data_IF_923579556715
#
_entry.id   IF_923579556715
#
_cell.length_a   1.000
_cell.length_b   1.000
_cell.length_c   1.000
_cell.angle_alpha   90.00
_cell.angle_beta   90.00
_cell.angle_gamma   90.00
#
_symmetry.space_group_name_H-M   'P 1'
#
loop_
_entity.id
_entity.type
_entity.pdbx_description
1 polymer ?
#
# COMPACT_ATOMS: atom_id res chain seq x y z
N UNK A 1 14.31 -10.47 -11.94
CA UNK A 1 14.58 -11.00 -10.58
C UNK A 1 13.68 -12.21 -11.09
N UNK A 2 13.63 -13.29 -10.62
CA UNK A 2 13.29 -14.85 -11.14
C UNK A 2 11.75 -14.47 -9.87
N UNK A 3 10.58 -14.93 -10.54
CA UNK A 3 9.15 -14.68 -9.76
C UNK A 3 9.27 -15.57 -8.60
N UNK A 4 10.23 -16.71 -8.05
CA UNK A 4 10.83 -17.37 -6.86
C UNK A 4 11.05 -16.12 -6.25
N UNK A 5 11.81 -15.85 -6.36
CA UNK A 5 13.21 -15.22 -5.39
C UNK A 5 12.40 -13.87 -4.69
N UNK A 6 11.22 -13.52 -5.79
CA UNK A 6 10.68 -11.87 -5.32
C UNK A 6 9.29 -12.56 -4.57
N UNK A 7 9.03 -13.96 -5.05
CA UNK A 7 8.31 -14.22 -3.74
C UNK A 7 8.84 -14.85 -2.18
N UNK A 8 10.11 -15.27 -2.40
CA UNK A 8 10.29 -15.86 -1.45
C UNK A 8 11.20 -14.23 -0.28
N UNK A 9 11.78 -13.10 -0.82
CA UNK A 9 11.65 -12.08 -0.29
C UNK A 9 10.73 -11.82 0.37
N UNK A 10 9.52 -11.40 -0.53
CA UNK A 10 8.25 -10.96 -0.08
C UNK A 10 7.52 -12.02 1.28
N UNK A 11 7.78 -13.32 1.43
CA UNK A 11 7.65 -14.34 2.33
C UNK A 11 8.52 -14.14 3.69
N UNK A 12 9.32 -13.50 3.63
CA UNK A 12 10.14 -13.44 4.81
C UNK A 12 10.36 -11.95 5.08
N UNK A 13 9.58 -10.96 4.55
CA UNK A 13 9.92 -9.78 4.26
C UNK A 13 10.05 -9.00 5.62
N UNK A 14 9.22 -9.04 6.76
CA UNK A 14 9.29 -8.53 8.41
C UNK A 14 10.54 -8.87 9.41
N UNK A 15 10.77 -10.12 8.79
CA UNK A 15 12.38 -11.13 9.17
C UNK A 15 13.29 -10.12 8.67
N UNK A 16 13.78 -9.86 7.60
CA UNK A 16 14.81 -9.00 7.05
C UNK A 16 14.78 -7.80 7.02
N UNK A 17 13.50 -6.96 7.15
CA UNK A 17 13.25 -5.83 8.04
C UNK A 17 14.25 -5.80 9.43
N UNK A 18 13.80 -6.99 10.02
CA UNK A 18 14.66 -7.00 11.22
C UNK A 18 15.91 -7.15 11.46
N UNK A 19 16.52 -8.23 11.09
CA UNK A 19 17.56 -8.73 11.22
C UNK A 19 18.80 -8.01 10.18
N UNK A 20 18.47 -7.30 9.08
CA UNK A 20 19.85 -7.05 8.33
C UNK A 20 20.31 -5.43 8.42
N UNK A 21 21.49 -5.50 8.47
CA UNK A 21 22.41 -4.66 8.72
C UNK A 21 22.76 -4.10 7.25
N UNK A 22 22.13 -2.86 7.18
CA UNK A 22 21.82 -2.40 5.34
C UNK A 22 22.77 -1.81 5.11
N UNK A 23 23.65 -0.94 6.03
CA UNK A 23 25.15 0.05 6.27
C UNK A 23 26.23 -0.85 5.61
N UNK A 24 26.23 -1.97 6.26
CA UNK A 24 27.36 -2.37 6.06
C UNK A 24 27.10 -3.14 4.42
N UNK A 25 25.95 -3.85 3.97
CA UNK A 25 25.59 -4.40 2.98
C UNK A 25 25.88 -3.52 1.83
N UNK A 26 25.25 -2.01 2.28
CA UNK A 26 25.00 -1.32 0.87
C UNK A 26 26.61 -0.76 0.06
N UNK A 27 27.67 -0.90 1.03
CA UNK A 27 28.86 0.02 0.48
C UNK A 27 29.50 -1.19 -0.58
N UNK A 28 29.40 -2.86 -0.03
CA UNK A 28 30.20 -3.77 -1.07
C UNK A 28 28.58 -3.97 -2.27
N UNK A 29 27.40 -3.44 -2.08
CA UNK A 29 26.36 -3.35 -3.24
C UNK A 29 26.51 -1.84 -4.00
N UNK A 30 27.51 -0.77 -3.88
CA UNK A 30 27.48 0.22 -4.54
C UNK A 30 28.65 -0.57 -4.97
N UNK A 31 30.21 -1.20 -4.93
CA UNK A 31 31.47 -1.06 -5.00
C UNK A 31 31.29 -2.38 -6.26
N UNK A 32 29.74 -3.17 -5.87
CA UNK A 32 29.44 -4.19 -7.60
C UNK A 32 28.90 -3.59 -8.71
N UNK A 33 28.23 -2.37 -8.43
CA UNK A 33 27.24 -1.61 -9.43
C UNK A 33 26.63 -2.05 -9.64
N UNK A 34 26.13 -2.41 -8.66
CA UNK A 34 24.01 -2.95 -8.74
C UNK A 34 24.05 -1.39 -8.40
N UNK A 35 23.69 -1.39 -7.23
CA UNK A 35 23.22 0.19 -7.09
C UNK A 35 23.71 1.22 -6.78
N UNK A 36 23.34 2.86 -7.56
CA UNK A 36 24.19 3.87 -7.76
C UNK A 36 24.39 5.01 -6.26
N UNK A 37 24.63 5.66 -6.50
CA UNK A 37 25.64 6.29 -5.35
C UNK A 37 24.30 7.05 -4.57
N UNK A 38 23.55 7.44 -5.47
CA UNK A 38 22.11 8.14 -5.41
C UNK A 38 21.27 7.25 -4.33
N UNK A 39 21.26 5.87 -5.11
CA UNK A 39 20.18 5.13 -4.46
C UNK A 39 21.07 4.47 -2.59
N UNK A 40 22.16 4.65 -2.61
CA UNK A 40 22.75 4.77 -1.26
C UNK A 40 22.59 5.64 -0.29
N UNK A 41 22.48 6.66 -0.72
CA UNK A 41 22.31 7.96 0.14
C UNK A 41 20.40 8.04 0.08
N UNK A 42 19.81 7.59 -0.95
CA UNK A 42 18.25 7.55 -0.81
C UNK A 42 18.05 6.83 0.82
N UNK A 43 18.68 5.63 0.47
CA UNK A 43 18.44 4.05 1.53
C UNK A 43 19.07 4.74 3.09
N UNK A 44 20.21 5.77 3.23
CA UNK A 44 20.58 6.45 4.27
C UNK A 44 19.79 7.27 4.70
N UNK A 45 19.51 8.14 4.41
CA UNK A 45 18.79 9.57 4.90
C UNK A 45 17.60 9.16 4.87
N UNK A 46 16.83 8.12 4.80
CA UNK A 46 15.02 8.06 4.97
C UNK A 46 14.20 8.35 5.99
N UNK A 47 13.26 9.20 6.17
CA UNK A 47 12.26 9.55 7.14
C UNK A 47 11.37 8.80 7.15
N UNK A 48 11.41 8.52 8.90
CA UNK A 48 11.93 8.39 9.76
C UNK A 48 13.33 7.48 9.48
N UNK A 49 14.42 8.23 10.14
CA UNK A 49 15.86 7.21 10.13
C UNK A 49 15.83 6.44 11.30
N UNK A 50 15.09 5.27 10.90
CA UNK A 50 14.82 4.03 11.75
C UNK A 50 15.39 2.93 10.82
N UNK A 51 16.33 1.92 11.32
CA UNK A 51 16.51 0.70 10.93
C UNK A 51 16.12 0.11 10.08
N UNK A 52 14.68 -0.24 10.56
CA UNK A 52 13.74 -0.95 9.63
C UNK A 52 12.97 -0.24 8.66
N UNK A 53 13.03 1.28 8.79
CA UNK A 53 12.97 1.69 7.28
C UNK A 53 14.15 1.94 6.34
N UNK A 54 15.39 1.82 6.67
CA UNK A 54 16.57 1.89 5.81
C UNK A 54 16.42 0.74 5.49
N UNK A 55 16.00 -0.58 5.91
CA UNK A 55 16.00 -1.84 5.75
C UNK A 55 14.92 -2.48 4.20
N UNK A 56 13.57 -1.45 5.19
CA UNK A 56 12.42 -1.88 3.61
C UNK A 56 13.11 -0.96 2.77
N UNK A 57 13.22 0.36 2.57
CA UNK A 57 13.75 1.13 1.86
C UNK A 57 14.83 0.44 0.92
N UNK A 58 15.50 -0.23 1.04
CA UNK A 58 17.00 -1.22 0.60
C UNK A 58 16.48 -2.28 -0.58
N UNK A 59 15.46 -2.94 0.76
CA UNK A 59 14.75 -4.17 -0.19
C UNK A 59 13.79 -4.04 -1.05
N UNK A 60 13.22 -2.67 -1.23
CA UNK A 60 12.76 -2.33 -2.37
C UNK A 60 13.43 -2.12 -3.50
N UNK A 61 14.54 -1.32 -3.49
CA UNK A 61 15.31 -1.38 -4.14
C UNK A 61 16.50 -2.18 -4.76
N UNK A 62 16.27 -3.46 -3.82
CA UNK A 62 17.10 -4.65 -4.25
C UNK A 62 16.08 -5.34 -5.69
N UNK A 63 14.51 -5.43 -5.09
CA UNK A 63 13.76 -6.26 -6.32
C UNK A 63 13.80 -5.47 -7.35
N UNK A 64 13.90 -3.77 -7.07
CA UNK A 64 13.99 -2.95 -8.62
C UNK A 64 15.34 -3.50 -9.47
N UNK A 65 16.00 -3.69 -8.77
CA UNK A 65 17.55 -3.96 -9.26
C UNK A 65 17.32 -4.90 -10.06
N UNK A 66 16.22 -6.31 -9.93
CA UNK A 66 16.55 -7.13 -10.83
C UNK A 66 17.17 -8.41 -10.16
N UNK A 67 17.51 -9.06 -11.27
CA UNK A 67 17.64 -10.46 -10.72
C UNK A 67 19.50 -10.46 -10.62
N UNK A 68 20.10 -9.76 -11.16
CA UNK A 68 21.72 -9.45 -10.84
C UNK A 68 21.89 -8.87 -9.54
N UNK A 69 21.05 -7.78 -9.15
CA UNK A 69 21.22 -7.50 -7.69
C UNK A 69 20.94 -8.40 -6.91
N UNK A 70 19.58 -8.85 -6.76
CA UNK A 70 20.23 -10.25 -5.68
C UNK A 70 21.03 -11.54 -5.84
N UNK A 71 21.46 -11.65 -6.98
CA UNK A 71 22.37 -12.45 -6.94
C UNK A 71 23.64 -12.04 -6.34
N UNK A 72 24.26 -11.09 -6.22
CA UNK A 72 25.21 -9.82 -5.93
C UNK A 72 24.84 -9.87 -4.28
N UNK A 73 23.50 -9.58 -3.78
CA UNK A 73 23.36 -9.47 -2.02
C UNK A 73 23.38 -11.19 -1.61
N UNK A 74 23.22 -12.18 -2.72
CA UNK A 74 23.52 -12.99 -2.00
C UNK A 74 24.79 -13.77 -1.62
N UNK A 75 25.32 -13.21 -2.60
CA UNK A 75 27.28 -13.34 -2.55
C UNK A 75 27.93 -12.75 -1.34
N UNK A 76 27.40 -11.02 -1.43
CA UNK A 76 27.57 -10.74 -0.48
C UNK A 76 27.18 -10.94 1.18
N UNK A 77 26.16 -11.36 1.12
CA UNK A 77 25.68 -12.13 2.11
C UNK A 77 26.80 -13.89 2.62
N UNK A 78 27.21 -14.15 1.54
CA UNK A 78 27.64 -15.18 1.62
C UNK A 78 29.35 -14.78 2.05
N UNK A 79 30.14 -13.63 1.93
CA UNK A 79 31.58 -13.50 2.00
C UNK A 79 31.24 -12.69 3.55
N UNK A 80 30.04 -12.03 3.59
CA UNK A 80 30.12 -11.52 5.13
C UNK A 80 29.69 -13.04 5.95
N UNK A 81 30.69 -14.35 6.46
CA UNK A 81 30.49 -15.01 7.41
C UNK A 81 30.25 -14.40 9.24
N UNK A 82 30.01 -13.41 8.70
CA UNK A 82 29.10 -12.76 10.43
C UNK A 82 28.15 -13.95 10.85
N UNK A 83 28.17 -14.44 11.59
CA UNK A 83 27.20 -15.43 11.95
C UNK A 83 25.45 -15.11 12.46
N UNK A 84 25.73 -13.73 12.04
CA UNK A 84 24.47 -12.71 12.05
C UNK A 84 23.48 -12.63 10.28
N UNK A 85 24.36 -13.55 9.57
CA UNK A 85 23.84 -13.52 8.14
C UNK A 85 23.30 -14.79 7.68
N UNK A 86 24.41 -15.43 8.40
CA UNK A 86 23.19 -17.13 8.29
C UNK A 86 22.12 -18.13 8.58
N UNK A 87 21.64 -16.99 9.82
CA UNK A 87 20.47 -16.89 9.59
C UNK A 87 19.24 -16.09 8.52
N UNK A 88 19.51 -15.57 8.04
CA UNK A 88 19.30 -14.96 6.42
C UNK A 88 19.63 -15.79 5.67
N UNK A 89 20.79 -16.08 5.45
CA UNK A 89 21.04 -17.70 4.66
C UNK A 89 20.10 -18.62 4.49
N UNK A 90 19.81 -19.10 5.68
CA UNK A 90 19.45 -20.00 6.16
C UNK A 90 17.23 -20.12 5.92
N UNK A 91 17.47 -18.54 6.21
CA UNK A 91 16.35 -18.50 5.89
C UNK A 91 15.73 -18.07 4.28
N UNK A 92 16.14 -17.90 3.82
CA UNK A 92 16.32 -17.12 1.92
C UNK A 92 16.66 -18.76 1.59
N UNK A 93 16.95 -19.87 1.80
CA UNK A 93 16.78 -21.10 1.05
C UNK A 93 17.84 -20.59 -0.47
N UNK A 94 19.34 -19.90 0.18
CA UNK A 94 19.86 -19.62 -0.96
C UNK A 94 21.43 -20.70 -1.09
N UNK A 95 20.21 -21.55 -1.81
CA UNK A 95 21.29 -23.13 -1.91
C UNK A 95 23.06 -23.43 -2.03
N UNK A 96 23.23 -23.21 -1.37
CA UNK A 96 24.88 -23.04 -0.99
C UNK A 96 25.76 -24.35 -2.29
N UNK A 97 25.67 -24.20 -3.45
CA UNK A 97 26.08 -24.24 -4.72
C UNK A 97 26.92 -23.47 -5.23
N UNK A 98 28.45 -23.15 -5.20
CA UNK A 98 28.80 -22.10 -6.48
C UNK A 98 29.18 -23.56 -7.58
N UNK A 99 28.83 -22.93 -8.40
CA UNK A 99 28.97 -23.69 -10.17
C UNK A 99 29.71 -24.66 -10.11
N UNK A 100 29.19 -25.28 -10.84
CA UNK A 100 30.48 -26.54 -11.67
C UNK A 100 28.73 -27.19 -13.49
N UNK A 101 29.31 -26.50 -14.30
CA UNK A 101 29.18 -26.69 -15.68
C UNK A 101 30.21 -27.78 -15.42
N UNK A 102 29.93 -28.51 -16.56
CA UNK A 102 30.97 -30.28 -17.00
C UNK A 102 30.85 -31.05 -15.69
N UNK A 103 30.05 -32.66 -15.99
CA UNK A 103 31.00 -33.58 -17.22
C UNK A 103 31.26 -34.70 -15.84
N UNK A 104 30.37 -35.37 -16.06
CA UNK A 104 30.79 -37.34 -15.99
C UNK A 104 31.35 -37.55 -14.71
N UNK A 105 30.45 -39.05 -14.54
CA UNK A 105 30.80 -40.15 -13.83
C UNK A 105 31.48 -40.32 -12.29
N UNK A 106 31.33 -41.05 -11.57
CA UNK A 106 30.58 -41.98 -11.35
C UNK A 106 30.45 -43.07 -10.02
N UNK A 107 29.90 -44.01 -9.83
CA UNK A 107 29.91 -45.39 -9.33
C UNK A 107 28.69 -45.66 -8.15
N UNK A 108 28.04 -46.45 -8.13
CA UNK A 108 27.98 -47.98 -9.14
C UNK A 108 26.85 -48.70 -8.84
N UNK A 109 25.57 -48.97 -9.68
CA UNK A 109 25.70 -50.40 -10.02
C UNK A 109 25.00 -51.20 -10.01
N UNK A 110 23.80 -52.23 -10.58
CA UNK A 110 24.09 -52.96 -12.03
C UNK A 110 22.95 -53.58 -12.36
N UNK A 111 21.88 -53.65 -13.51
CA UNK A 111 21.79 -54.65 -14.39
C UNK A 111 21.38 -54.29 -15.63
N UNK A 112 22.14 -54.51 -16.50
CA UNK A 112 22.31 -55.62 -17.17
C UNK A 112 21.94 -55.61 -18.80
N UNK A 113 22.09 -56.30 -19.92
CA UNK A 113 22.06 -56.33 -21.41
C UNK A 113 21.19 -55.63 -22.45
N UNK A 114 21.16 -55.29 -23.54
CA UNK A 114 21.98 -55.76 -24.72
C UNK A 114 21.94 -55.09 -26.25
N UNK A 115 22.48 -55.15 -27.01
CA UNK A 115 22.27 -55.06 -28.46
C UNK A 115 21.93 -53.71 -29.09
N UNK A 116 21.96 -53.02 -30.10
CA UNK A 116 23.34 -53.43 -30.98
C UNK A 116 22.98 -52.49 -31.99
N UNK A 117 23.98 -52.28 -32.67
CA UNK A 117 24.53 -51.15 -34.35
C UNK A 117 23.27 -50.21 -34.56
N UNK A 118 24.04 -48.70 -34.56
CA UNK A 118 24.84 -48.13 -36.14
C UNK A 118 24.11 -47.46 -36.67
N UNK A 119 24.65 -46.58 -37.68
CA UNK A 119 24.22 -45.21 -37.50
C UNK A 119 24.19 -44.22 -39.03
N UNK A 120 23.93 -43.08 -39.25
CA UNK A 120 24.38 -42.52 -40.33
C UNK A 120 22.99 -42.01 -40.97
N UNK A 121 23.24 -40.55 -41.79
CA UNK A 121 23.74 -39.62 -41.72
C UNK A 121 22.95 -38.32 -42.85
N UNK A 122 23.03 -37.39 -42.16
CA UNK A 122 22.76 -36.17 -43.12
C UNK A 122 21.66 -35.76 -44.05
N UNK A 123 21.88 -34.67 -43.89
CA UNK A 123 21.46 -33.71 -45.38
C UNK A 123 19.69 -33.13 -45.31
N UNK A 124 19.28 -32.12 -45.56
CA UNK A 124 20.03 -30.64 -45.73
C UNK A 124 18.72 -30.03 -46.29
N UNK A 125 18.73 -28.38 -45.86
CA UNK A 125 17.95 -27.37 -47.00
C UNK A 125 16.70 -27.23 -46.16
N UNK A 126 16.36 -26.08 -45.87
CA UNK A 126 16.34 -24.57 -46.72
C UNK A 126 14.82 -24.44 -47.55
N UNK A 127 14.64 -23.03 -47.26
CA UNK A 127 13.67 -22.35 -47.84
C UNK A 127 12.22 -22.32 -47.26
N UNK A 128 11.66 -21.17 -46.69
CA UNK A 128 11.60 -19.42 -47.08
C UNK A 128 10.04 -19.97 -47.72
N UNK A 129 8.87 -19.33 -47.31
CA UNK A 129 8.02 -18.32 -47.89
C UNK A 129 6.89 -17.71 -46.99
N UNK A 130 6.47 -16.55 -47.14
CA UNK A 130 5.40 -15.74 -47.08
C UNK A 130 4.05 -15.92 -46.51
N UNK A 131 3.38 -15.68 -45.68
CA UNK A 131 2.52 -14.57 -45.17
C UNK A 131 1.77 -14.11 -46.46
N UNK A 132 0.00 -14.89 -45.89
CA UNK A 132 -0.89 -14.18 -46.83
C UNK A 132 -1.77 -13.72 -46.07
N UNK A 133 -2.11 -11.66 -46.75
CA UNK A 133 -2.77 -10.94 -46.19
C UNK A 133 -3.90 -11.08 -45.93
N UNK A 134 -5.00 -10.86 -45.37
CA UNK A 134 -6.32 -10.65 -45.53
C UNK A 134 -6.94 -9.65 -45.75
N UNK A 135 -7.77 -8.92 -46.63
CA UNK A 135 -8.44 -7.63 -46.76
C UNK A 135 -9.48 -7.40 -46.01
N UNK A 136 -8.69 -5.72 -45.95
CA UNK A 136 -10.35 -4.90 -44.86
C UNK A 136 -11.29 -4.34 -46.16
N UNK A 137 -12.25 -4.76 -45.08
CA UNK A 137 -13.60 -4.31 -46.45
C UNK A 137 -14.43 -3.64 -45.68
N UNK A 138 -14.17 -2.08 -45.88
CA UNK A 138 -15.16 -1.30 -45.69
C UNK A 138 -16.54 -1.15 -46.23
N UNK A 139 -17.66 -1.11 -45.51
CA UNK A 139 -18.74 -1.03 -45.92
C UNK A 139 -19.82 -0.45 -45.26
N UNK A 140 -19.97 0.78 -45.61
CA UNK A 140 -20.92 2.06 -44.90
C UNK A 140 -22.38 1.67 -45.59
N UNK A 141 -23.21 1.68 -44.47
CA UNK A 141 -24.76 2.00 -44.93
C UNK A 141 -25.19 2.67 -43.18
N UNK A 142 -25.68 3.82 -43.35
CA UNK A 142 -27.02 4.55 -42.01
C UNK A 142 -28.17 3.71 -42.56
N UNK A 143 -28.80 3.90 -41.98
CA UNK A 143 -30.40 4.87 -41.61
C UNK A 143 -31.07 4.40 -40.50
N UNK A 144 -31.26 5.31 -39.45
CA UNK A 144 -32.43 6.37 -38.74
C UNK A 144 -33.47 5.42 -38.09
N UNK A 145 -34.07 6.14 -37.36
CA UNK A 145 -35.51 6.00 -36.63
C UNK A 145 -35.09 5.53 -34.96
N UNK A 146 -35.99 6.12 -34.18
CA UNK A 146 -36.39 7.26 -33.92
C UNK A 146 -36.79 7.37 -32.01
N UNK A 147 -36.42 8.53 -31.44
CA UNK A 147 -36.95 8.70 -31.17
C UNK A 147 -38.04 8.50 -29.31
N UNK A 148 -37.76 9.07 -28.23
CA UNK A 148 -38.53 9.03 -27.32
C UNK A 148 -37.68 8.77 -25.72
N UNK A 149 -37.21 9.12 -25.04
CA UNK A 149 -38.11 10.33 -23.78
C UNK A 149 -37.08 11.33 -23.77
N UNK A 150 -37.57 12.54 -23.66
CA UNK A 150 -36.86 13.86 -22.44
C UNK A 150 -37.46 13.55 -21.16
N UNK A 151 -37.12 14.38 -20.56
CA UNK A 151 -37.29 15.03 -19.19
C UNK A 151 -37.75 14.71 -17.93
N UNK A 152 -37.04 15.21 -17.17
CA UNK A 152 -37.33 15.06 -15.68
C UNK A 152 -36.24 15.86 -14.50
N UNK A 153 -36.48 17.60 -14.81
CA UNK A 153 -35.68 18.50 -14.08
C UNK A 153 -37.02 18.62 -12.99
N UNK A 154 -36.37 18.99 -11.42
CA UNK A 154 -36.98 19.63 -10.56
C UNK A 154 -37.91 18.85 -9.66
N UNK A 155 -37.73 18.68 -8.55
CA UNK A 155 -37.88 19.12 -7.64
C UNK A 155 -36.88 18.96 -6.21
N UNK A 156 -35.88 19.88 -5.96
CA UNK A 156 -35.82 19.64 -4.39
C UNK A 156 -35.83 21.16 -3.64
N UNK A 157 -37.23 21.89 -3.20
CA UNK A 157 -37.46 23.09 -2.59
C UNK A 157 -37.80 22.68 -1.64
N UNK A 158 -38.13 22.68 0.38
CA UNK A 158 -37.14 23.41 0.90
C UNK A 158 -37.75 22.72 1.92
N UNK A 159 -36.58 22.87 3.08
CA UNK A 159 -37.02 23.62 4.76
C UNK A 159 -35.01 23.29 5.28
N UNK A 160 -34.71 23.72 5.42
CA UNK A 160 -34.71 24.87 7.04
C UNK A 160 -34.76 24.62 7.96
N UNK A 161 -33.72 24.87 8.65
CA UNK A 161 -33.67 25.06 9.91
C UNK A 161 -31.88 24.72 10.37
N UNK A 162 -30.62 25.72 10.50
CA UNK A 162 -30.49 26.86 11.62
C UNK A 162 -29.67 26.23 12.26
N UNK A 163 -28.49 26.66 12.38
CA UNK A 163 -27.60 26.97 13.61
C UNK A 163 -25.86 26.40 13.12
N UNK A 164 -25.08 27.33 12.77
CA UNK A 164 -23.67 27.30 13.06
C UNK A 164 -22.92 28.71 12.68
N UNK A 165 -22.69 29.12 13.77
CA UNK A 165 -22.23 30.44 13.91
C UNK A 165 -21.09 30.60 12.75
N UNK A 166 -20.67 31.41 11.75
CA UNK A 166 -19.27 31.83 11.56
C UNK A 166 -18.18 32.52 12.14
N UNK A 167 -17.42 32.13 12.69
CA UNK A 167 -15.86 33.21 12.95
C UNK A 167 -15.13 32.75 11.72
N UNK A 168 -14.58 34.03 10.97
CA UNK A 168 -13.70 34.14 10.10
C UNK A 168 -12.59 33.57 10.05
N UNK A 169 -11.61 33.29 8.96
CA UNK A 169 -10.52 33.43 8.40
C UNK A 169 -9.71 33.98 7.39
N UNK A 170 -9.05 35.45 7.31
CA UNK A 170 -8.18 35.67 6.36
C UNK A 170 -7.30 35.96 6.51
N UNK A 171 -6.20 36.77 6.00
CA UNK A 171 -4.98 36.04 6.01
C UNK A 171 -3.72 36.93 6.08
N UNK A 172 -2.50 36.79 6.98
CA UNK A 172 -1.66 37.29 6.02
C UNK A 172 0.09 36.83 6.26
N UNK A 173 0.92 36.50 5.11
CA UNK A 173 1.90 36.06 4.90
C UNK A 173 3.16 36.44 5.77
N UNK A 174 4.51 35.21 5.91
CA UNK A 174 5.85 35.75 5.61
C UNK A 174 6.28 36.96 6.18
N UNK A 175 8.06 36.79 6.96
CA UNK A 175 9.02 36.71 7.04
C UNK A 175 9.83 36.81 8.10
N UNK A 176 10.96 35.41 7.38
CA UNK A 176 12.86 35.79 7.24
C UNK A 176 13.65 35.68 8.67
N UNK A 177 14.17 35.26 8.83
CA UNK A 177 15.43 34.79 9.14
C UNK A 177 15.99 35.52 10.96
N UNK A 178 16.89 34.42 10.88
CA UNK A 178 18.47 33.99 11.07
C UNK A 178 19.30 35.19 12.18
N UNK A 179 19.77 34.65 13.48
CA UNK A 179 21.18 33.97 13.59
C UNK A 179 21.68 34.15 15.08
N UNK A 180 22.22 33.12 15.37
CA UNK A 180 23.22 32.81 16.17
C UNK A 180 24.00 33.69 17.35
N UNK A 181 24.34 32.27 18.17
CA UNK A 181 25.20 32.11 19.08
C UNK A 181 25.30 32.63 20.54
N UNK A 182 24.84 31.23 21.61
CA UNK A 182 26.03 31.51 22.93
C UNK A 182 26.21 32.99 23.72
N UNK A 183 26.23 32.24 24.71
CA UNK A 183 27.55 32.53 26.02
C UNK A 183 27.15 32.85 26.95
N UNK A 184 27.03 32.37 28.16
CA UNK A 184 27.46 32.10 30.03
C UNK A 184 26.93 33.34 30.51
N UNK A 185 26.51 32.83 31.87
CA UNK A 185 26.41 34.19 33.19
C UNK A 185 25.30 34.20 33.63
N UNK A 186 24.93 33.44 34.56
CA UNK A 186 23.96 34.03 35.97
C UNK A 186 24.39 34.09 36.86
N UNK A 187 24.32 35.63 37.83
CA UNK A 187 23.52 35.11 38.22
C UNK A 187 21.91 36.36 38.66
N UNK A 188 20.94 35.65 39.28
CA UNK A 188 20.35 36.41 40.69
C UNK A 188 20.17 37.70 40.49
N UNK A 189 18.69 38.42 40.62
CA UNK A 189 17.75 38.93 41.20
C UNK A 189 16.30 38.63 41.21
N UNK A 190 15.78 38.47 43.05
CA UNK A 190 14.56 38.67 43.33
C UNK A 190 14.07 39.74 42.93
N UNK A 191 13.00 39.72 42.51
CA UNK A 191 12.06 41.06 42.43
C UNK A 191 10.40 40.71 42.37
N UNK A 192 9.85 40.60 44.23
CA UNK A 192 8.71 40.07 44.67
C UNK A 192 7.92 41.50 44.25
N UNK A 193 6.61 41.29 43.94
CA UNK A 193 6.19 42.77 43.86
C UNK A 193 4.59 42.47 45.07
N UNK A 194 4.76 43.60 45.55
CA UNK A 194 3.05 44.26 46.05
C UNK A 194 2.25 43.01 46.82
N UNK A 195 2.10 43.36 48.39
CA UNK A 195 0.67 43.68 48.97
C UNK A 195 0.88 43.94 50.26
N UNK A 196 0.88 45.47 51.00
CA UNK A 196 -0.20 45.32 51.56
C UNK A 196 -1.61 44.70 51.81
N UNK A 197 -2.03 44.81 53.35
CA UNK A 197 -2.29 45.46 54.39
C UNK A 197 -2.54 44.40 55.53
N UNK A 198 -1.77 44.24 56.62
CA UNK A 198 -2.98 44.32 57.99
C UNK A 198 -2.38 44.57 59.15
N UNK A 199 -2.86 45.67 59.95
CA UNK A 199 -1.97 46.33 60.89
C UNK A 199 -2.64 45.74 62.30
N UNK A 200 -0.91 45.35 63.31
CA UNK A 200 -1.49 44.96 64.62
C UNK A 200 -0.12 44.98 65.00
N UNK A 201 0.27 46.05 65.79
CA UNK A 201 1.16 46.44 67.40
C UNK A 201 2.58 46.78 67.05
N UNK A 202 3.17 47.81 67.57
CA UNK A 202 3.83 48.25 68.33
C UNK A 202 5.59 47.75 68.58
N UNK A 203 6.22 48.39 68.10
CA UNK A 203 7.15 48.67 69.06
C UNK A 203 8.62 49.29 67.82
N UNK A 204 9.02 51.06 67.97
CA UNK A 204 10.07 51.00 69.48
C UNK A 204 11.76 50.97 68.74
N UNK A 205 12.54 51.97 68.52
CA UNK A 205 14.16 51.93 68.09
C UNK A 205 13.83 52.14 66.63
N UNK A 206 14.41 52.76 66.01
CA UNK A 206 15.18 54.59 66.37
C UNK A 206 16.07 55.08 65.51
N UNK A 207 16.02 56.33 65.33
CA UNK A 207 17.17 57.49 65.02
C UNK A 207 16.48 58.54 65.11
N UNK A 208 17.00 59.37 66.14
CA UNK A 208 17.80 60.43 66.18
C UNK A 208 18.68 60.68 64.93
N UNK A 209 18.23 61.71 65.03
CA UNK A 209 19.08 63.30 64.49
C UNK A 209 17.66 64.13 64.15
N UNK A 210 17.71 65.22 64.56
CA UNK A 210 18.94 66.47 65.09
C UNK A 210 18.87 67.59 65.62
N UNK A 211 20.00 67.89 66.21
CA UNK A 211 19.92 69.26 67.10
C UNK A 211 19.48 70.66 66.86
N UNK A 212 18.26 71.17 67.16
CA UNK A 212 18.17 72.71 66.76
C UNK A 212 18.46 73.12 68.80
N UNK A 213 19.59 74.18 68.84
CA UNK A 213 20.20 74.88 69.59
C UNK A 213 19.10 75.21 70.03
N UNK A 214 18.64 74.87 71.97
CA UNK A 214 18.40 75.94 72.94
C UNK A 214 19.31 76.51 73.57
N UNK A 215 19.74 77.99 73.27
CA UNK A 215 20.70 78.35 74.11
C UNK A 215 19.98 78.33 75.83
N UNK A 216 20.74 77.18 76.21
CA UNK A 216 20.53 76.79 77.71
C UNK A 216 21.54 78.29 78.44
N UNK A 217 20.59 79.01 78.74
CA UNK A 217 21.50 80.27 79.72
C UNK A 217 22.36 79.79 80.79
N UNK A 218 23.54 79.36 81.20
CA UNK A 218 24.24 78.24 81.92
C UNK A 218 23.78 79.37 83.35
N UNK A 219 23.97 80.41 82.98
CA UNK A 219 23.18 81.42 84.45
C UNK A 219 21.90 81.01 85.26
N UNK A 220 20.83 80.75 84.27
CA UNK A 220 19.75 80.17 84.58
C UNK A 220 19.98 78.56 84.88
N UNK A 221 20.44 78.16 83.94
CA UNK A 221 20.55 76.83 84.43
C UNK A 221 21.20 76.61 85.87
N UNK A 222 22.18 77.38 86.13
CA UNK A 222 22.98 76.85 87.88
C UNK A 222 21.83 77.89 89.08
N UNK A 223 21.06 79.04 88.17
CA UNK A 223 20.36 79.06 89.45
C UNK A 223 19.03 77.99 89.46
N UNK A 224 18.60 77.74 88.64
CA UNK A 224 17.59 76.54 89.21
C UNK A 224 18.23 75.64 89.83
N UNK A 225 19.45 74.59 89.03
CA UNK A 225 19.83 73.88 90.11
C UNK A 225 20.08 74.12 91.49
N UNK A 226 21.13 75.79 91.75
CA UNK A 226 20.82 75.97 92.87
C UNK A 226 19.51 75.98 94.05
N UNK A 227 18.34 76.30 93.12
CA UNK A 227 16.80 76.26 93.59
C UNK A 227 16.44 74.66 93.67
N UNK A 228 16.99 73.96 92.53
CA UNK A 228 16.52 72.45 92.84
C UNK A 228 17.45 71.93 94.06
N UNK A 229 18.52 72.12 94.21
CA UNK A 229 19.59 71.47 95.04
C UNK A 229 19.02 71.12 96.50
N UNK A 230 18.35 72.20 97.21
CA UNK A 230 17.56 71.58 98.54
C UNK A 230 16.37 70.37 98.10
N UNK A 231 15.74 70.64 97.15
CA UNK A 231 14.40 69.77 96.66
C UNK A 231 15.41 68.12 96.68
N UNK A 232 16.27 67.90 95.39
CA UNK A 232 17.63 67.46 94.96
C UNK A 232 18.10 66.44 96.30
N UNK A 233 18.00 67.49 97.41
CA UNK A 233 18.49 67.13 98.85
C UNK A 233 17.85 66.24 99.48
N UNK A 234 16.85 67.22 99.66
CA UNK A 234 15.51 66.57 100.35
C UNK A 234 15.05 65.05 99.66
N UNK A 235 15.42 65.22 98.30
CA UNK A 235 14.81 63.86 97.86
C UNK A 235 15.71 62.76 98.11
N UNK A 236 17.29 63.19 97.84
CA UNK A 236 18.20 62.48 98.19
C UNK A 236 17.83 61.84 100.08
N UNK A 237 17.78 62.70 100.51
CA UNK A 237 17.66 62.53 102.35
C UNK A 237 16.43 61.99 102.37
N UNK A 238 15.25 62.06 101.70
CA UNK A 238 13.74 61.10 101.97
C UNK A 238 14.72 59.84 101.47
N UNK A 239 15.33 59.67 100.10
CA UNK A 239 15.52 58.17 99.68
C UNK A 239 16.59 57.82 100.68
N UNK A 240 17.86 58.70 100.93
CA UNK A 240 18.22 57.84 102.55
C UNK A 240 17.56 57.38 103.87
N UNK A 241 16.93 58.16 104.30
CA UNK A 241 15.69 57.97 104.84
C UNK A 241 15.11 56.71 104.98
N UNK A 242 14.50 56.70 103.82
CA UNK A 242 13.73 55.45 103.52
C UNK A 242 14.45 54.34 103.39
N UNK A 243 15.88 54.49 102.70
CA UNK A 243 16.68 52.94 102.63
C UNK A 243 17.46 52.94 103.83
N UNK A 244 17.68 54.01 104.97
CA UNK A 244 18.25 53.48 105.97
C UNK A 244 17.77 53.25 107.08
N UNK A 245 16.23 53.51 107.00
CA UNK A 245 15.43 52.83 108.40
C UNK A 245 14.72 51.56 107.85
N UNK A 246 15.12 50.63 106.73
CA UNK A 246 14.82 49.30 106.49
C UNK A 246 16.30 48.25 106.06
N UNK A 247 16.97 48.23 107.58
CA UNK A 247 18.14 46.62 107.02
C UNK A 247 17.36 46.34 106.07
N UNK A 248 17.76 45.90 104.43
CA UNK A 248 17.30 45.35 103.61
C UNK A 248 18.07 44.31 103.81
N UNK A 249 16.83 42.87 104.51
CA UNK A 249 17.82 42.11 104.96
C UNK A 249 18.20 41.25 104.40
N UNK A 250 19.33 40.72 104.89
CA UNK A 250 20.36 40.07 103.97
C UNK A 250 19.23 38.83 102.93
N UNK A 251 18.09 38.13 103.63
CA UNK A 251 17.33 37.50 103.42
C UNK A 251 16.66 37.76 101.91
N UNK A 252 16.39 39.32 102.02
CA UNK A 252 15.83 39.74 101.01
C UNK A 252 16.52 40.02 99.76
N UNK A 253 17.72 40.43 100.14
CA UNK A 253 18.86 39.76 98.93
C UNK A 253 19.03 39.09 98.43
N UNK A 254 18.98 38.08 98.93
CA UNK A 254 19.25 36.62 98.74
C UNK A 254 17.63 36.04 97.69
N UNK A 255 16.78 36.64 98.47
CA UNK A 255 15.39 36.23 97.71
C UNK A 255 15.47 36.86 96.54
N UNK A 256 16.00 38.25 95.98
CA UNK A 256 15.83 39.03 95.16
C UNK A 256 16.53 37.64 94.21
N UNK A 257 17.74 37.95 94.33
CA UNK A 257 18.99 37.11 93.74
C UNK A 257 18.37 35.68 93.23
N UNK A 258 17.74 34.63 94.02
CA UNK A 258 17.20 33.89 93.47
C UNK A 258 16.04 33.98 92.57
N UNK A 259 15.07 34.92 93.00
CA UNK A 259 14.22 35.77 91.97
C UNK A 259 14.89 35.82 90.42
N UNK A 260 15.68 36.67 90.70
CA UNK A 260 16.37 36.81 89.01
C UNK A 260 16.84 35.83 88.71
N UNK A 261 17.25 34.76 89.48
CA UNK A 261 17.87 33.45 88.49
C UNK A 261 16.64 32.68 88.33
N UNK A 262 15.80 32.10 88.83
CA UNK A 262 14.50 31.78 88.37
C UNK A 262 14.10 32.42 87.54
N UNK A 263 14.05 33.80 86.94
CA UNK A 263 13.95 34.47 86.11
C UNK A 263 14.56 34.54 84.51
N UNK A 264 15.92 34.18 84.96
CA UNK A 264 17.07 34.12 84.45
C UNK A 264 16.67 32.36 83.46
N UNK A 265 16.15 31.97 84.50
CA UNK A 265 15.45 30.13 83.37
C UNK A 265 14.15 30.48 82.95
N UNK A 266 13.24 30.86 83.63
CA UNK A 266 12.31 31.16 82.84
C UNK A 266 12.30 31.76 81.20
N UNK A 267 13.27 33.04 81.27
CA UNK A 267 13.31 33.36 80.61
C UNK A 267 14.56 32.35 79.01
N UNK A 268 15.44 31.65 79.32
CA UNK A 268 16.20 30.90 78.66
C UNK A 268 15.26 29.82 78.41
N UNK A 269 14.42 29.10 79.34
CA UNK A 269 13.00 27.82 78.96
C UNK A 269 11.78 28.82 77.22
N UNK A 270 11.82 30.19 77.94
CA UNK A 270 10.98 30.73 76.81
C UNK A 270 11.77 31.06 75.25
N UNK A 271 13.27 31.46 75.32
CA UNK A 271 13.82 31.61 74.13
C UNK A 271 13.71 30.21 73.61
N UNK A 272 14.00 29.19 74.29
CA UNK A 272 14.19 27.70 73.27
C UNK A 272 12.56 27.19 73.18
N UNK A 273 11.59 27.31 73.82
CA UNK A 273 10.35 27.41 73.18
C UNK A 273 10.00 28.52 72.20
N UNK A 274 10.54 29.71 71.88
CA UNK A 274 10.46 30.49 71.33
C UNK A 274 10.83 30.00 69.74
N UNK A 275 12.34 29.57 70.07
CA UNK A 275 13.19 28.89 68.52
C UNK A 275 12.59 27.70 68.35
N UNK A 276 12.07 26.58 69.25
CA UNK A 276 11.04 25.39 68.52
C UNK A 276 9.89 26.30 68.02
N UNK A 277 9.80 26.91 68.26
CA UNK A 277 8.21 27.49 67.84
C UNK A 277 8.56 28.10 66.07
N UNK A 278 9.77 28.82 65.96
CA UNK A 278 10.38 29.64 64.50
C UNK A 278 10.88 27.99 63.69
N UNK A 279 11.38 27.22 64.17
CA UNK A 279 11.83 25.99 63.57
C UNK A 279 10.71 25.52 63.02
N UNK A 280 9.50 24.65 63.73
CA UNK A 280 8.23 24.44 63.55
C UNK A 280 7.39 25.37 62.47
N UNK A 281 7.56 26.57 62.51
CA UNK A 281 6.79 27.81 61.16
C UNK A 281 7.64 27.21 60.22
N UNK A 282 9.26 27.75 60.24
CA UNK A 282 10.15 27.33 58.85
C UNK A 282 10.17 26.18 58.20
N UNK A 283 9.26 24.75 59.15
CA UNK A 283 9.36 23.45 58.56
C UNK A 283 7.98 23.41 57.58
N UNK A 284 6.64 24.19 58.15
CA UNK A 284 5.65 23.81 57.62
C UNK A 284 5.64 25.33 56.66
N UNK A 285 6.36 25.77 56.12
CA UNK A 285 6.13 26.95 54.98
C UNK A 285 6.90 25.98 54.36
N UNK A 286 8.34 25.17 54.33
CA UNK A 286 9.08 24.53 53.12
C UNK A 286 8.13 23.32 53.16
N UNK A 287 7.69 23.00 54.22
CA UNK A 287 6.47 21.63 53.58
C UNK A 287 5.04 22.09 52.86
N UNK A 288 4.45 23.42 53.03
CA UNK A 288 3.62 23.61 52.14
C UNK A 288 4.31 24.46 50.72
N UNK A 289 5.06 24.77 50.89
CA UNK A 289 5.90 24.98 49.20
C UNK A 289 6.11 23.82 48.50
N UNK A 290 6.62 22.39 49.04
CA UNK A 290 7.09 21.72 47.84
C UNK A 290 5.37 21.20 48.31
N UNK A 291 4.28 21.33 48.68
CA UNK A 291 3.42 20.32 48.58
C UNK A 291 2.58 21.28 47.23
N UNK A 292 2.80 22.19 47.27
CA UNK A 292 2.36 23.13 46.11
C UNK A 292 2.93 22.94 44.86
N UNK A 293 4.39 22.81 44.44
CA UNK A 293 5.08 22.12 43.68
C UNK A 293 5.29 21.05 43.06
N UNK A 294 4.44 19.93 44.33
CA UNK A 294 3.72 19.04 43.90
C UNK A 294 2.76 18.92 43.42
N UNK A 295 1.61 19.59 43.43
CA UNK A 295 0.34 19.72 43.17
C UNK A 295 0.50 20.39 41.72
N UNK A 296 1.20 21.43 41.47
CA UNK A 296 2.14 21.72 39.71
C UNK A 296 2.24 20.34 38.94
N UNK A 297 2.98 20.07 39.50
CA UNK A 297 3.41 18.54 38.94
C UNK A 297 2.69 17.74 38.53
N UNK A 298 1.90 17.11 39.43
CA UNK A 298 0.27 16.48 39.62
C UNK A 298 -0.29 16.92 38.42
N UNK A 299 -0.80 18.24 38.36
CA UNK A 299 -1.65 19.11 37.19
C UNK A 299 -1.02 18.46 35.48
N UNK A 300 0.12 19.04 35.40
CA UNK A 300 1.01 18.69 34.72
C UNK A 300 0.72 17.21 33.70
N UNK A 301 1.14 16.47 35.07
CA UNK A 301 1.07 15.22 34.32
C UNK A 301 -0.52 14.59 34.34
N UNK A 302 -1.38 14.78 35.03
CA UNK A 302 -2.84 14.89 34.55
C UNK A 302 -2.92 15.79 33.10
N UNK A 303 -2.62 16.59 33.08
CA UNK A 303 -2.59 17.14 31.56
C UNK A 303 -2.74 16.58 30.24
N UNK A 304 -0.98 15.90 30.62
CA UNK A 304 -0.61 14.78 29.41
C UNK A 304 -0.78 13.63 29.70
N UNK A 305 -1.95 12.98 30.51
CA UNK A 305 -2.65 12.20 30.55
C UNK A 305 -3.94 12.17 29.34
N UNK A 306 -4.23 13.54 29.86
CA UNK A 306 -5.40 13.72 28.59
C UNK A 306 -5.29 13.93 27.44
N UNK A 307 -3.99 14.82 27.42
CA UNK A 307 -3.72 14.53 25.96
C UNK A 307 -3.61 13.35 25.00
N UNK A 308 -2.66 12.70 26.09
CA UNK A 308 -2.70 11.07 25.40
C UNK A 308 -3.90 10.21 25.32
N UNK A 309 -4.85 10.20 26.10
CA UNK A 309 -6.45 9.85 26.02
C UNK A 309 -7.12 10.49 24.70
N UNK A 310 -6.69 11.58 24.44
CA UNK A 310 -7.85 12.44 23.08
C UNK A 310 -7.04 11.86 21.73
N UNK A 311 -5.46 11.62 22.15
CA UNK A 311 -4.71 10.87 20.92
C UNK A 311 -5.22 9.48 20.77
N UNK A 312 -5.54 8.76 21.70
CA UNK A 312 -6.21 7.54 21.65
C UNK A 312 -7.05 7.59 20.81
N UNK A 313 -8.00 8.20 21.31
CA UNK A 313 -9.93 8.79 21.00
C UNK A 313 -9.49 8.83 19.56
N UNK A 314 -8.61 9.55 18.78
CA UNK A 314 -8.45 10.39 17.66
C UNK A 314 -7.53 9.30 16.20
N UNK A 315 -6.89 8.26 17.38
CA UNK A 315 -6.55 6.70 16.82
C UNK A 315 -7.60 5.41 16.39
N UNK A 316 -8.80 5.58 17.41
CA UNK A 316 -9.49 4.43 17.42
C UNK A 316 -10.65 5.09 16.51
N UNK A 317 -10.80 6.30 16.18
CA UNK A 317 -11.81 6.84 15.32
C UNK A 317 -10.63 6.16 13.83
N UNK A 318 -9.61 6.81 14.11
CA UNK A 318 -9.45 6.37 12.59
C UNK A 318 -9.34 4.85 11.77
N UNK A 319 -8.63 4.12 13.16
CA UNK A 319 -9.18 2.82 12.75
C UNK A 319 -10.24 2.19 12.72
N UNK A 320 -11.56 2.77 13.14
CA UNK A 320 -12.48 2.25 12.35
C UNK A 320 -13.31 2.88 11.05
N UNK A 321 -12.45 4.15 11.18
CA UNK A 321 -12.86 4.94 9.09
C UNK A 321 -11.87 3.75 8.53
N UNK A 322 -10.90 3.01 8.71
CA UNK A 322 -10.22 2.35 8.33
C UNK A 322 -11.05 0.90 8.08
N UNK A 323 -11.70 0.60 8.84
CA UNK A 323 -12.38 -0.78 8.51
C UNK A 323 -13.54 -0.68 8.23
N UNK A 324 -14.28 0.33 8.20
CA UNK A 324 -15.90 0.57 7.49
C UNK A 324 -15.51 1.31 5.87
N UNK A 325 -14.12 1.54 5.75
CA UNK A 325 -13.30 1.52 4.28
C UNK A 325 -13.07 0.52 3.74
N UNK A 326 -12.31 -0.42 4.68
CA UNK A 326 -11.85 -2.04 4.45
C UNK A 326 -13.44 -2.89 4.14
N UNK A 327 -14.66 -2.75 4.61
CA UNK A 327 -15.52 -3.71 4.29
C UNK A 327 -16.70 -3.04 3.63
N UNK A 328 -16.16 -2.10 3.17
CA UNK A 328 -16.92 -1.78 1.53
C UNK A 328 -16.29 -2.13 0.61
N UNK A 329 -14.79 -1.98 0.52
CA UNK A 329 -13.60 -2.76 -0.17
C UNK A 329 -14.61 -4.30 -0.36
N UNK A 330 -14.40 -4.67 0.67
CA UNK A 330 -14.11 -6.24 0.66
C UNK A 330 -15.91 -6.32 -0.05
N UNK A 331 -16.93 -5.51 0.14
CA UNK A 331 -18.50 -6.11 -0.62
C UNK A 331 -18.40 -5.43 -1.87
N UNK A 332 -17.09 -4.43 -2.38
CA UNK A 332 -17.49 -4.16 -3.91
C UNK A 332 -16.47 -5.35 -4.66
N UNK A 333 -15.35 -5.87 -3.81
CA UNK A 333 -14.31 -6.95 -4.34
C UNK A 333 -15.84 -8.05 -4.59
N UNK A 334 -16.67 -8.65 -3.57
CA UNK A 334 -17.29 -9.69 -3.51
C UNK A 334 -18.48 -9.31 -5.05
N UNK A 335 -18.78 -8.33 -5.39
CA UNK A 335 -19.81 -8.02 -6.26
C UNK A 335 -19.02 -8.14 -7.78
N UNK A 336 -17.52 -7.61 -7.86
CA UNK A 336 -16.73 -8.10 -8.93
C UNK A 336 -16.58 -9.47 -9.01
N UNK A 337 -16.60 -10.70 -8.14
CA UNK A 337 -16.25 -12.27 -7.65
C UNK A 337 -17.49 -12.77 -8.83
N UNK A 338 -18.44 -11.98 -8.16
CA UNK A 338 -19.83 -12.63 -8.91
C UNK A 338 -19.83 -12.49 -10.09
N UNK A 339 -19.74 -11.05 -10.78
CA UNK A 339 -19.67 -10.66 -12.56
C UNK A 339 -18.74 -11.90 -12.96
N UNK A 340 -17.32 -11.98 -12.47
CA UNK A 340 -16.71 -12.77 -13.49
C UNK A 340 -17.20 -14.39 -12.86
N UNK A 341 -17.36 -14.51 -11.99
CA UNK A 341 -18.30 -15.99 -12.24
C UNK A 341 -19.82 -15.61 -13.27
N UNK A 342 -19.88 -15.24 -13.32
CA UNK A 342 -21.17 -14.77 -14.25
C UNK A 342 -20.68 -14.79 -16.05
N UNK A 343 -19.25 -13.96 -16.33
CA UNK A 343 -18.96 -14.39 -17.36
C UNK A 343 -18.19 -15.40 -18.11
N UNK A 344 -18.08 -16.11 -16.79
CA UNK A 344 -17.33 -17.76 -16.86
C UNK A 344 -18.82 -18.97 -17.01
N UNK A 345 -19.57 -18.65 -16.29
CA UNK A 345 -20.61 -19.22 -16.50
C UNK A 345 -21.48 -18.76 -18.29
N UNK A 346 -21.01 -18.13 -18.69
CA UNK A 346 -21.57 -17.44 -20.11
C UNK A 346 -20.47 -17.87 -21.01
N UNK A 347 -18.99 -17.62 -21.08
CA UNK A 347 -17.93 -18.74 -21.85
C UNK A 347 -18.29 -19.80 -21.80
N UNK A 348 -18.87 -20.58 -20.88
CA UNK A 348 -18.87 -21.94 -21.07
C UNK A 348 -19.87 -22.29 -21.51
N UNK A 349 -20.98 -21.59 -21.49
CA UNK A 349 -22.45 -21.71 -22.64
C UNK A 349 -22.35 -21.31 -24.21
N UNK A 350 -21.24 -20.44 -24.47
CA UNK A 350 -20.55 -20.21 -25.75
C UNK A 350 -19.48 -21.06 -26.12
N UNK A 351 -18.69 -21.51 -25.76
CA UNK A 351 -18.22 -22.99 -25.98
C UNK A 351 -18.78 -23.80 -25.99
N UNK A 352 -19.53 -24.36 -25.35
CA UNK A 352 -20.72 -25.29 -25.95
C UNK A 352 -21.74 -25.33 -27.31
N UNK A 353 -22.28 -23.94 -27.53
CA UNK A 353 -22.53 -23.36 -28.38
C UNK A 353 -21.38 -23.66 -29.91
N UNK A 354 -20.15 -23.27 -29.71
CA UNK A 354 -19.46 -23.48 -31.16
C UNK A 354 -19.35 -25.12 -30.87
N UNK A 355 -18.84 -25.96 -29.52
CA UNK A 355 -18.95 -27.24 -29.71
C UNK A 355 -20.21 -27.27 -30.98
N UNK A 356 -21.15 -27.41 -30.30
CA UNK A 356 -22.18 -28.02 -31.10
C UNK A 356 -22.36 -27.54 -32.76
N UNK A 357 -22.27 -26.26 -33.35
CA UNK A 357 -21.82 -25.84 -34.48
C UNK A 357 -20.54 -26.48 -35.31
N UNK A 358 -19.22 -26.94 -34.09
CA UNK A 358 -18.13 -27.51 -35.13
C UNK A 358 -19.20 -28.96 -35.68
N UNK A 359 -19.88 -29.57 -34.81
CA UNK A 359 -19.91 -30.87 -35.33
C UNK A 359 -21.16 -31.03 -36.38
N UNK A 360 -21.76 -29.73 -36.05
CA UNK A 360 -22.89 -29.84 -37.17
C UNK A 360 -21.77 -29.31 -38.57
N UNK A 361 -20.94 -28.84 -38.75
CA UNK A 361 -20.43 -28.58 -39.69
C UNK A 361 -19.40 -29.88 -40.16
N UNK A 362 -18.99 -30.28 -39.45
CA UNK A 362 -18.37 -31.71 -39.71
C UNK A 362 -19.19 -32.48 -40.33
N UNK A 363 -20.49 -32.79 -39.78
CA UNK A 363 -21.63 -33.45 -40.05
C UNK A 363 -21.65 -32.84 -41.78
N UNK A 364 -21.80 -31.38 -41.69
CA UNK A 364 -22.00 -30.94 -42.78
C UNK A 364 -21.35 -31.13 -44.42
N UNK A 365 -20.01 -31.37 -43.65
CA UNK A 365 -18.86 -31.82 -44.72
C UNK A 365 -18.71 -33.23 -45.74
N UNK A 366 -19.04 -34.37 -43.68
CA UNK A 366 -19.04 -35.45 -44.41
C UNK A 366 -20.64 -35.79 -45.25
N UNK A 367 -21.17 -35.25 -45.49
CA UNK A 367 -22.61 -35.31 -46.23
C UNK A 367 -22.29 -34.64 -47.68
N UNK A 368 -21.23 -33.39 -47.47
CA UNK A 368 -20.65 -33.02 -48.67
C UNK A 368 -19.56 -34.13 -50.08
N UNK A 369 -19.48 -34.63 -48.53
CA UNK A 369 -18.31 -35.59 -49.11
C UNK A 369 -18.97 -37.01 -50.12
N UNK A 370 -20.16 -37.44 -49.30
CA UNK A 370 -20.72 -38.72 -50.13
C UNK A 370 -21.99 -38.09 -50.76
N UNK A 371 -21.87 -36.86 -51.40
CA UNK A 371 -22.46 -36.11 -52.13
C UNK A 371 -21.49 -35.97 -53.58
N UNK A 372 -20.29 -35.76 -53.54
CA UNK A 372 -19.43 -35.71 -54.05
C UNK A 372 -18.62 -37.02 -54.76
N UNK A 373 -18.77 -38.08 -54.31
CA UNK A 373 -19.01 -39.44 -54.40
C UNK A 373 -19.80 -39.99 -55.40
N UNK A 374 -21.42 -40.06 -54.76
CA UNK A 374 -22.18 -40.16 -55.94
C UNK A 374 -21.93 -39.52 -57.02
N UNK A 375 -21.76 -38.32 -57.28
CA UNK A 375 -21.46 -37.45 -58.32
C UNK A 375 -20.48 -37.89 -58.78
N UNK A 376 -19.52 -38.27 -58.68
CA UNK A 376 -18.58 -39.27 -59.34
C UNK A 376 -18.35 -40.49 -60.16
N UNK A 377 -19.77 -41.28 -59.07
CA UNK A 377 -20.31 -42.58 -59.66
C UNK A 377 -21.30 -42.73 -60.88
N UNK A 378 -21.85 -41.40 -60.79
CA UNK A 378 -23.00 -40.95 -61.93
C UNK A 378 -21.98 -40.34 -63.15
N UNK A 379 -21.23 -39.21 -63.06
CA UNK A 379 -20.29 -39.25 -63.90
C UNK A 379 -19.79 -40.50 -64.83
N UNK A 380 -18.94 -41.66 -64.00
CA UNK A 380 -18.56 -42.78 -64.60
C UNK A 380 -19.75 -43.44 -65.00
N UNK A 381 -20.58 -43.41 -64.56
CA UNK A 381 -21.78 -44.57 -65.33
C UNK A 381 -22.18 -43.66 -66.56
N UNK A 382 -21.96 -42.20 -66.70
CA UNK A 382 -22.36 -41.69 -68.23
C UNK A 382 -21.38 -41.73 -68.94
N UNK A 383 -20.43 -41.66 -68.77
CA UNK A 383 -18.96 -42.07 -69.44
C UNK A 383 -19.15 -43.54 -70.31
N UNK A 384 -19.83 -44.54 -69.35
CA UNK A 384 -19.82 -45.76 -70.05
C UNK A 384 -20.98 -45.57 -71.33
N UNK A 385 -21.90 -44.49 -70.62
CA UNK A 385 -23.56 -44.90 -71.66
C UNK A 385 -22.87 -44.24 -72.67
N UNK A 386 -22.11 -43.08 -72.77
CA UNK A 386 -21.63 -42.30 -74.24
C UNK A 386 -21.04 -43.10 -74.63
N UNK A 387 -19.96 -43.51 -74.39
CA UNK A 387 -18.96 -44.36 -74.87
C UNK A 387 -19.96 -45.99 -75.71
N UNK A 388 -20.91 -46.39 -75.29
CA UNK A 388 -21.98 -47.50 -76.00
C UNK A 388 -22.89 -46.56 -76.95
N UNK A 389 -23.19 -45.16 -76.42
CA UNK A 389 -23.91 -44.90 -77.94
C UNK A 389 -23.20 -44.30 -79.02
N UNK A 390 -21.65 -43.85 -78.52
CA UNK A 390 -20.83 -44.24 -79.73
C UNK A 390 -20.43 -45.04 -80.80
N UNK A 391 -20.59 -46.18 -79.82
CA UNK A 391 -20.29 -47.46 -80.27
C UNK A 391 -21.82 -47.67 -81.47
N UNK A 392 -22.64 -48.04 -81.30
CA UNK A 392 -23.88 -48.15 -82.04
C UNK A 392 -23.93 -46.65 -82.76
N UNK A 393 -23.75 -45.40 -82.96
CA UNK A 393 -23.56 -44.40 -84.01
C UNK A 393 -22.69 -44.32 -84.86
N UNK A 394 -21.92 -45.42 -84.78
CA UNK A 394 -20.64 -46.13 -85.71
C UNK A 394 -20.93 -47.00 -86.03
N UNK A 395 -21.86 -48.19 -85.47
CA UNK A 395 -22.66 -49.06 -86.44
C UNK A 395 -23.21 -48.62 -87.22
N UNK A 396 -24.46 -47.85 -86.54
CA UNK A 396 -25.40 -47.41 -87.94
C UNK A 396 -24.79 -46.28 -88.62
N UNK A 397 -23.48 -45.86 -88.60
CA UNK A 397 -23.27 -44.93 -90.15
C UNK A 397 -22.37 -46.18 -90.75
N UNK A 398 -21.68 -46.84 -89.98
CA UNK A 398 -21.53 -48.33 -90.98
C UNK A 398 -22.96 -48.92 -92.16
N UNK A 399 -23.70 -49.41 -91.12
CA UNK A 399 -25.00 -49.79 -91.49
C UNK A 399 -25.10 -48.67 -92.99
N UNK A 400 -25.88 -47.53 -92.74
CA UNK A 400 -25.98 -46.48 -93.28
C UNK A 400 -25.10 -46.68 -95.04
N UNK A 401 -23.66 -46.44 -94.75
CA UNK A 401 -22.96 -46.48 -95.67
C UNK A 401 -23.16 -47.92 -96.43
N UNK A 402 -23.64 -49.04 -95.91
CA UNK A 402 -23.19 -50.10 -96.33
C UNK A 402 -24.68 -49.92 -97.68
N UNK A 403 -25.90 -49.47 -96.75
CA UNK A 403 -27.06 -49.25 -97.34
C UNK A 403 -26.80 -48.20 -98.13
N UNK A 404 -25.96 -47.72 -98.70
CA UNK A 404 -25.63 -46.38 -99.47
C UNK A 404 -25.14 -47.26 -100.75
N UNK A 405 -24.07 -48.10 -100.50
CA UNK A 405 -23.48 -49.07 -101.28
C UNK A 405 -24.37 -49.65 -101.82
N UNK A 406 -25.45 -50.31 -101.51
CA UNK A 406 -26.14 -50.90 -101.87
C UNK A 406 -27.34 -50.30 -103.11
N UNK A 407 -27.92 -49.16 -102.42
CA UNK A 407 -28.95 -48.47 -103.18
C UNK A 407 -27.59 -48.01 -104.79
N UNK A 408 -26.83 -47.22 -104.72
CA UNK A 408 -25.98 -47.02 -105.77
C UNK A 408 -25.66 -48.15 -106.61
N UNK A 409 -25.54 -49.66 -106.09
CA UNK A 409 -24.97 -50.74 -106.79
C UNK A 409 -26.74 -51.14 -107.74
N UNK A 410 -27.79 -51.03 -106.97
CA UNK A 410 -28.71 -51.07 -107.67
C UNK A 410 -29.16 -50.00 -108.34
N UNK A 411 -29.07 -48.82 -108.32
CA UNK A 411 -29.20 -47.76 -109.20
C UNK A 411 -28.55 -48.08 -110.73
N UNK A 412 -27.06 -48.32 -110.36
CA UNK A 412 -26.57 -49.08 -111.72
C UNK A 412 -26.63 -50.01 -112.70
N UNK A 413 -27.40 -50.97 -111.47
CA UNK A 413 -28.35 -52.29 -112.25
C UNK A 413 -29.60 -51.70 -112.74
N UNK A 414 -30.57 -51.10 -112.12
CA UNK A 414 -31.20 -50.38 -113.04
C UNK A 414 -31.14 -49.43 -114.39
N UNK A 415 -29.97 -48.44 -114.10
CA UNK A 415 -29.42 -47.97 -115.34
C UNK A 415 -28.75 -48.86 -116.58
N UNK A 416 -28.27 -50.16 -116.21
CA UNK A 416 -27.78 -50.83 -117.01
C UNK A 416 -28.91 -51.94 -117.34
N UNK A 417 -30.11 -52.19 -116.47
CA UNK A 417 -31.11 -52.80 -117.00
C UNK A 417 -32.02 -51.83 -117.94
N UNK A 418 -32.00 -50.61 -118.12
CA UNK A 418 -32.70 -49.63 -118.80
C UNK A 418 -32.35 -49.96 -120.56
N UNK A 419 -30.97 -50.29 -120.14
CA UNK A 419 -30.36 -50.34 -121.61
C UNK A 419 -30.68 -51.55 -122.18
N UNK A 420 -31.23 -52.81 -121.54
CA UNK A 420 -31.36 -54.16 -122.07
C UNK A 420 -32.84 -54.60 -121.47
N UNK A 421 -34.01 -53.32 -121.56
CA UNK A 421 -35.22 -54.54 -122.02
C UNK A 421 -36.28 -53.37 -122.30
N UNK A 422 -36.74 -53.50 -123.89
CA UNK A 422 -37.91 -53.15 -123.62
C UNK A 422 -38.74 -54.06 -123.47
N UNK A 423 -40.34 -54.11 -123.50
CA UNK A 423 -41.14 -55.38 -123.55
C UNK A 423 -41.53 -55.89 -122.04
N UNK A 424 -42.66 -55.15 -121.37
CA UNK A 424 -43.84 -56.47 -121.13
C UNK A 424 -43.68 -56.37 -119.87
N UNK A 425 -45.28 -56.04 -119.53
CA UNK A 425 -46.57 -56.93 -118.61
C UNK A 425 -46.51 -56.83 -117.16
N UNK A 426 -47.77 -56.37 -116.61
CA UNK A 426 -48.84 -56.19 -115.31
C UNK A 426 -48.30 -57.20 -114.66
N UNK A 427 -49.17 -56.12 -112.94
CA UNK A 427 -50.40 -56.10 -112.62
C UNK A 427 -49.88 -57.26 -111.23
N UNK A 428 -49.81 -56.74 -109.94
CA UNK A 428 -50.61 -56.79 -108.86
C UNK A 428 -50.20 -56.14 -107.74
N UNK A 429 -51.26 -55.33 -107.02
CA UNK A 429 -51.29 -54.52 -105.20
C UNK A 429 -52.60 -55.73 -105.41
N UNK A 430 -52.70 -55.87 -103.79
CA UNK A 430 -52.54 -54.81 -102.66
C UNK A 430 -52.26 -55.04 -101.48
N UNK A 431 -52.12 -54.35 -100.24
CA UNK A 431 -52.62 -54.00 -99.10
C UNK A 431 -52.65 -55.11 -97.85
N UNK A 432 -51.91 -54.18 -96.95
CA UNK A 432 -51.86 -53.88 -95.58
C UNK A 432 -52.18 -55.08 -94.57
N UNK A 433 -50.85 -54.43 -93.45
CA UNK A 433 -51.53 -54.51 -91.83
C UNK A 433 -50.60 -54.40 -90.92
N UNK A 434 -50.38 -53.03 -90.24
CA UNK A 434 -51.00 -52.69 -89.33
C UNK A 434 -50.55 -53.62 -88.11
N UNK A 435 -49.86 -53.64 -87.14
CA UNK A 435 -50.33 -53.18 -85.45
C UNK A 435 -48.70 -53.22 -84.48
N UNK A 436 -49.01 -52.37 -83.75
CA UNK A 436 -48.21 -52.50 -82.56
C UNK A 436 -47.79 -53.51 -81.30
N UNK A 437 -46.63 -53.68 -80.96
CA UNK A 437 -46.60 -53.99 -79.52
C UNK A 437 -45.60 -53.37 -79.06
N UNK A 438 -45.53 -52.44 -78.07
CA UNK A 438 -45.35 -52.51 -76.91
C UNK A 438 -44.51 -53.68 -76.00
N UNK A 439 -43.57 -53.20 -76.18
CA UNK A 439 -42.63 -53.89 -75.14
C UNK A 439 -42.95 -53.30 -73.64
N UNK A 440 -43.54 -54.14 -72.85
CA UNK A 440 -43.35 -54.69 -71.58
C UNK A 440 -42.13 -55.22 -71.21
N UNK A 441 -41.08 -55.01 -70.46
CA UNK A 441 -39.80 -56.05 -69.66
C UNK A 441 -39.08 -54.58 -69.06
N UNK A 442 -38.63 -54.18 -67.69
CA UNK A 442 -38.83 -54.97 -66.78
C UNK A 442 -38.73 -54.72 -65.52
N UNK A 443 -39.46 -55.33 -64.39
CA UNK A 443 -38.53 -55.03 -63.10
C UNK A 443 -38.09 -54.33 -62.08
N UNK A 444 -38.87 -53.69 -61.50
CA UNK A 444 -38.41 -53.11 -60.16
C UNK A 444 -38.12 -53.98 -59.22
N UNK A 445 -37.31 -53.99 -58.44
CA UNK A 445 -36.76 -54.42 -56.80
C UNK A 445 -35.91 -53.43 -56.45
#
# INVERSE_FOLDING_TARGET
MGSVDEETLWKHWMYLKNELHVEALLVDLVKSGVFTEHQQNEILHVSPNTRQMKAEKFLKVLIQSGEKGFDVFCEILRRNSDNRYQAVIDKLNISTTPGEATGASGTAAPVNNNVQFRPESSASAASSTSLCSLPSHDGETGEKNLKQNKSARRAWRSDASISGSETARQPMATQNQENLDVSTVAPNTNRVANNDESQGAASLSGQLNDRQNSNIDMQVLEQELLRLAPTIADVFQRISQSTAQVPVSEEDIKKVREDNERLRKTNRTLIEKLNIFQQRIIRLQLENKNLREEGEGANEAKKDLEDKANELDAIEKRIENQKIALEEKEKELKVQLLKIEEIENNMTKQRHKIQELHSLYDEGVEESCKQQDEIQKLQEEKEVQDAQIGQLEYKQKLSNERMRDLEDRLEQLEISGRNRRGVGLRRSNPRAASKRMLGMMSDYN
#
